data_IF_969321021075
#
_entry.id   IF_969321021075
#
_cell.length_a   1.000
_cell.length_b   1.000
_cell.length_c   1.000
_cell.angle_alpha   90.00
_cell.angle_beta   90.00
_cell.angle_gamma   90.00
#
_symmetry.space_group_name_H-M   'P 1'
#
loop_
_entity.id
_entity.type
_entity.pdbx_description
1 polymer ?
#
# COMPACT_ATOMS: atom_id res chain seq x y z
N UNK A 1 -30.61 25.64 22.40
CA UNK A 1 -31.00 24.37 22.75
C UNK A 1 -30.17 23.64 22.45
N UNK A 2 -30.16 22.44 23.43
CA UNK A 2 -29.02 21.29 23.34
C UNK A 2 -28.87 20.57 21.87
N UNK A 3 -27.50 20.27 21.31
CA UNK A 3 -27.70 19.76 20.83
C UNK A 3 -28.26 18.24 20.35
N UNK A 4 -28.08 17.69 21.25
CA UNK A 4 -28.52 16.09 21.88
C UNK A 4 -29.95 16.19 21.88
N UNK A 5 -30.68 17.01 21.65
CA UNK A 5 -32.35 17.02 22.05
C UNK A 5 -33.12 17.04 20.58
N UNK A 6 -32.42 17.02 19.29
CA UNK A 6 -32.67 17.36 17.86
C UNK A 6 -33.19 15.91 17.13
N UNK A 7 -34.12 15.41 16.72
CA UNK A 7 -34.59 14.52 16.24
C UNK A 7 -33.97 13.91 14.69
N UNK A 8 -33.22 13.36 14.72
CA UNK A 8 -32.42 12.76 13.55
C UNK A 8 -33.02 12.52 12.68
N UNK A 9 -33.05 13.33 10.89
CA UNK A 9 -33.43 12.93 10.29
C UNK A 9 -32.31 12.16 9.14
N UNK A 10 -32.74 11.05 8.79
CA UNK A 10 -31.67 10.19 8.29
C UNK A 10 -32.13 10.22 6.67
N UNK A 11 -31.51 10.75 5.55
CA UNK A 11 -31.41 10.81 4.22
C UNK A 11 -31.71 9.40 4.15
N UNK A 12 -33.23 9.55 2.68
CA UNK A 12 -33.70 7.99 2.04
C UNK A 12 -32.49 7.81 1.56
N UNK A 13 -31.82 8.05 1.01
CA UNK A 13 -30.14 7.61 0.26
C UNK A 13 -29.76 6.75 1.37
N UNK A 14 -29.42 7.19 2.86
CA UNK A 14 -29.07 6.65 3.71
C UNK A 14 -28.98 5.34 3.50
N UNK A 15 -30.66 4.35 3.67
CA UNK A 15 -30.61 2.92 4.13
C UNK A 15 -29.87 2.30 2.62
N UNK A 16 -29.96 2.84 1.71
CA UNK A 16 -29.28 2.18 0.39
C UNK A 16 -27.88 2.06 0.64
N UNK A 17 -27.34 2.95 1.10
CA UNK A 17 -25.88 3.11 1.38
C UNK A 17 -25.04 2.26 2.27
N UNK A 18 -26.50 2.24 3.74
CA UNK A 18 -25.49 1.75 5.01
C UNK A 18 -25.73 -0.02 4.55
N UNK A 19 -27.13 -0.66 3.73
CA UNK A 19 -26.99 -1.81 3.19
C UNK A 19 -25.56 -2.36 2.05
N UNK A 20 -25.36 -1.37 1.48
CA UNK A 20 -24.25 -1.48 0.47
C UNK A 20 -23.12 -1.50 1.79
N UNK A 21 -22.81 -1.08 2.37
CA UNK A 21 -21.32 -0.88 3.29
C UNK A 21 -22.02 -1.63 4.97
N UNK A 22 -22.93 -2.78 4.65
CA UNK A 22 -22.94 -3.52 5.93
C UNK A 22 -23.20 -2.56 7.09
N UNK A 23 -23.40 -1.34 7.16
CA UNK A 23 -23.73 -0.24 8.28
C UNK A 23 -24.92 -0.87 9.58
N UNK A 24 -25.95 -1.84 8.89
CA UNK A 24 -26.74 -1.91 9.87
C UNK A 24 -26.13 -2.96 10.39
N UNK A 25 -25.53 -3.96 10.04
CA UNK A 25 -24.72 -5.28 10.79
C UNK A 25 -23.66 -4.48 11.75
N UNK A 26 -23.12 -3.60 11.24
CA UNK A 26 -22.01 -3.03 12.01
C UNK A 26 -22.83 -2.48 13.72
N UNK A 27 -23.93 -1.53 13.50
CA UNK A 27 -24.35 -0.95 14.54
C UNK A 27 -25.31 -1.79 15.07
N UNK A 28 -25.56 -3.15 14.77
CA UNK A 28 -26.19 -4.28 15.50
C UNK A 28 -25.15 -4.95 16.39
N UNK A 29 -23.99 -5.22 15.84
CA UNK A 29 -22.80 -5.57 16.36
C UNK A 29 -22.49 -4.42 17.89
N UNK A 30 -22.36 -3.20 17.82
CA UNK A 30 -22.24 -2.57 18.64
C UNK A 30 -23.51 -2.31 19.60
N UNK A 31 -24.50 -2.27 19.04
CA UNK A 31 -25.60 -2.48 20.12
C UNK A 31 -25.69 -3.89 20.74
N UNK A 32 -25.28 -5.03 20.28
CA UNK A 32 -25.20 -5.74 21.03
C UNK A 32 -24.46 -6.34 22.06
N UNK A 33 -22.69 -5.65 21.75
CA UNK A 33 -21.97 -6.03 22.84
C UNK A 33 -22.34 -4.85 23.81
N UNK A 34 -22.51 -3.68 23.22
CA UNK A 34 -22.93 -2.88 24.80
C UNK A 34 -24.07 -3.42 25.71
N UNK A 35 -24.81 -4.20 25.11
CA UNK A 35 -26.08 -4.60 25.68
C UNK A 35 -25.49 -5.98 26.23
N UNK A 36 -24.68 -6.65 25.86
CA UNK A 36 -24.19 -8.24 26.53
C UNK A 36 -22.99 -7.73 28.09
N UNK A 37 -22.31 -6.66 27.25
CA UNK A 37 -21.07 -6.51 28.38
C UNK A 37 -21.40 -5.98 29.04
N UNK A 38 -22.28 -4.80 29.38
CA UNK A 38 -22.77 -3.78 29.90
C UNK A 38 -21.44 -2.67 30.81
N UNK A 39 -21.25 -1.96 29.87
CA UNK A 39 -19.43 -1.56 30.33
C UNK A 39 -20.44 -0.16 30.97
N UNK A 40 -19.20 0.41 32.18
CA UNK A 40 -19.77 1.37 32.74
C UNK A 40 -19.80 2.89 32.09
N UNK A 41 -18.80 3.18 31.30
CA UNK A 41 -18.78 3.76 29.91
C UNK A 41 -19.13 3.32 28.52
N UNK A 42 -20.24 3.17 28.10
CA UNK A 42 -20.58 2.39 26.99
C UNK A 42 -19.74 3.33 25.64
N UNK A 43 -20.05 4.45 25.66
CA UNK A 43 -19.01 5.20 24.35
C UNK A 43 -17.64 5.46 24.67
N UNK A 44 -17.02 4.78 25.73
CA UNK A 44 -15.64 5.09 25.30
C UNK A 44 -15.38 3.07 25.19
N UNK A 45 -16.35 2.19 25.64
CA UNK A 45 -16.21 1.04 25.34
C UNK A 45 -16.14 0.83 24.20
N UNK A 46 -17.44 1.64 22.96
CA UNK A 46 -17.40 1.32 21.58
C UNK A 46 -16.20 1.58 20.63
N UNK A 47 -15.73 2.95 21.41
CA UNK A 47 -14.35 3.32 20.54
C UNK A 47 -13.52 2.66 20.61
N UNK A 48 -13.44 2.03 21.82
CA UNK A 48 -12.28 0.59 22.02
C UNK A 48 -12.38 -0.29 21.01
N UNK A 49 -13.62 -0.79 20.95
CA UNK A 49 -14.20 -1.86 20.28
C UNK A 49 -13.97 -1.63 18.62
N UNK A 50 -14.57 -0.32 18.04
CA UNK A 50 -14.25 -0.18 16.64
C UNK A 50 -12.69 0.80 16.24
N UNK A 51 -11.79 0.50 17.29
CA UNK A 51 -10.76 0.52 16.92
C UNK A 51 -9.68 -1.00 17.46
N UNK A 52 -10.09 -1.81 17.53
CA UNK A 52 -9.79 -3.29 17.96
C UNK A 52 -9.72 -4.13 16.20
N UNK A 53 -11.11 -4.05 15.96
CA UNK A 53 -11.23 -4.58 15.04
C UNK A 53 -11.21 -3.61 14.17
N UNK A 54 -10.12 -4.55 12.86
CA UNK A 54 -9.38 -3.62 11.30
C UNK A 54 -11.00 -3.76 10.29
N UNK A 55 -11.90 -2.91 10.92
CA UNK A 55 -12.48 -2.56 9.76
C UNK A 55 -12.14 -1.79 8.97
N UNK A 56 -12.41 -2.51 7.60
CA UNK A 56 -11.76 -2.15 6.38
C UNK A 56 -11.95 -0.33 6.32
N UNK A 57 -10.96 0.12 5.98
CA UNK A 57 -10.39 1.29 6.02
C UNK A 57 -11.12 2.25 5.13
N UNK A 58 -12.14 2.27 4.48
CA UNK A 58 -12.92 3.01 3.90
C UNK A 58 -14.29 3.73 4.94
N UNK A 59 -13.98 3.18 5.81
CA UNK A 59 -15.08 3.61 6.75
C UNK A 59 -14.37 4.88 7.61
N UNK A 60 -13.66 5.08 8.25
CA UNK A 60 -12.68 6.12 8.90
C UNK A 60 -12.43 7.55 8.26
N UNK A 61 -12.89 7.64 6.77
CA UNK A 61 -12.71 8.76 5.80
C UNK A 61 -13.92 9.47 6.40
N UNK A 62 -15.11 9.02 6.14
CA UNK A 62 -16.52 8.99 5.78
C UNK A 62 -17.06 9.61 7.29
N UNK A 63 -16.60 9.08 8.44
CA UNK A 63 -16.50 9.89 9.93
C UNK A 63 -16.08 10.84 10.03
N UNK A 64 -14.75 11.31 9.52
CA UNK A 64 -14.59 12.56 9.85
C UNK A 64 -14.80 13.83 8.76
N UNK A 65 -15.25 13.59 7.75
CA UNK A 65 -16.20 14.41 6.90
C UNK A 65 -17.76 14.70 7.59
N UNK A 66 -18.37 13.95 7.92
CA UNK A 66 -19.45 13.73 8.75
C UNK A 66 -19.57 14.55 10.20
N UNK A 67 -18.36 14.27 10.47
CA UNK A 67 -18.57 15.04 12.11
C UNK A 67 -18.22 16.64 11.68
N UNK A 68 -17.10 17.11 10.75
CA UNK A 68 -17.16 18.10 10.49
C UNK A 68 -18.74 19.02 9.89
N UNK A 69 -18.93 18.15 9.20
CA UNK A 69 -20.65 18.75 8.96
C UNK A 69 -21.71 18.64 10.26
N UNK A 70 -21.43 17.27 11.07
CA UNK A 70 -22.96 17.50 12.10
C UNK A 70 -22.26 18.59 13.44
N UNK A 71 -21.15 18.69 13.43
CA UNK A 71 -20.82 19.50 14.58
C UNK A 71 -19.97 20.38 14.31
N UNK A 72 -20.93 21.90 13.89
CA UNK A 72 -20.42 23.15 13.81
C UNK A 72 -19.82 24.02 15.24
N UNK A 73 -18.58 22.79 15.33
CA UNK A 73 -17.70 23.42 16.45
C UNK A 73 -17.28 25.10 16.13
N UNK A 74 -17.67 25.98 16.36
CA UNK A 74 -16.97 27.24 16.71
C UNK A 74 -15.40 27.28 16.34
N UNK A 75 -14.66 27.88 16.53
CA UNK A 75 -13.30 28.26 15.95
C UNK A 75 -12.74 28.16 17.77
N UNK A 76 -12.48 27.32 18.37
CA UNK A 76 -12.79 27.43 19.71
C UNK A 76 -12.70 26.23 20.26
N UNK A 77 -11.47 25.66 20.40
CA UNK A 77 -11.21 24.52 21.63
C UNK A 77 -9.23 24.36 20.77
N UNK A 78 -8.65 24.59 21.92
CA UNK A 78 -7.58 24.57 22.26
C UNK A 78 -7.16 23.36 22.21
N UNK A 79 -6.46 22.59 21.17
CA UNK A 79 -5.96 21.44 20.95
C UNK A 79 -4.86 21.93 20.11
N UNK A 80 -3.55 21.98 20.85
CA UNK A 80 -1.83 22.07 20.62
C UNK A 80 -1.38 21.18 19.71
N UNK A 81 -1.13 21.80 18.29
CA UNK A 81 -0.77 20.93 16.96
C UNK A 81 0.36 19.76 17.70
N UNK A 82 0.54 19.67 19.03
CA UNK A 82 1.95 18.67 19.16
C UNK A 82 0.86 17.12 19.87
N UNK A 83 -0.44 16.91 19.84
CA UNK A 83 -1.13 15.78 20.45
C UNK A 83 -1.99 15.53 18.86
N UNK A 84 -2.02 16.21 18.00
CA UNK A 84 -2.82 15.64 16.99
C UNK A 84 -1.69 14.42 16.18
N UNK A 85 -0.67 14.96 16.04
CA UNK A 85 0.37 14.61 15.27
C UNK A 85 0.68 12.95 15.74
N UNK A 86 0.80 13.09 17.16
CA UNK A 86 1.17 11.51 17.68
C UNK A 86 0.32 10.67 17.65
N UNK A 87 -0.68 10.97 17.31
CA UNK A 87 -2.26 9.60 17.51
C UNK A 87 -2.71 8.79 15.86
N UNK A 88 -1.88 9.63 14.84
CA UNK A 88 -2.62 9.10 13.50
C UNK A 88 -1.32 9.01 12.56
N UNK A 89 -0.16 7.80 12.94
CA UNK A 89 -0.15 7.16 12.36
C UNK A 89 -0.50 6.22 12.08
N UNK A 90 -1.21 6.37 11.31
CA UNK A 90 -1.97 4.67 10.92
C UNK A 90 -1.46 4.66 9.38
N UNK A 91 -0.18 3.66 9.52
CA UNK A 91 0.59 2.74 8.08
C UNK A 91 -0.99 2.55 7.00
N UNK A 92 -0.76 2.64 6.46
CA UNK A 92 -0.94 1.99 5.01
C UNK A 92 -1.24 2.89 3.90
N UNK A 93 -0.99 2.30 2.80
CA UNK A 93 -0.42 2.91 1.37
C UNK A 93 -0.87 3.91 1.03
N UNK A 94 -0.26 4.54 0.45
CA UNK A 94 -0.89 6.53 -0.39
C UNK A 94 -1.41 7.49 0.54
N UNK A 95 -1.02 7.99 1.82
CA UNK A 95 -1.43 9.79 2.24
C UNK A 95 -1.25 10.54 1.40
N UNK A 96 -2.67 10.69 1.09
CA UNK A 96 -3.00 12.00 0.25
C UNK A 96 -3.64 12.49 1.18
N UNK A 97 -2.66 13.92 1.49
CA UNK A 97 -2.83 15.14 2.17
C UNK A 97 -3.93 16.61 0.91
N UNK A 98 -4.88 17.03 1.73
CA UNK A 98 -5.70 18.00 0.94
C UNK A 98 -5.26 19.44 1.69
N UNK A 99 -5.02 20.39 1.55
CA UNK A 99 -5.27 21.45 2.34
C UNK A 99 -6.07 22.69 1.53
N UNK A 100 -6.91 23.19 1.79
CA UNK A 100 -7.96 24.03 1.35
C UNK A 100 -7.34 25.72 1.63
N UNK A 101 -7.01 26.56 0.43
CA UNK A 101 -6.03 27.86 0.76
C UNK A 101 -7.12 29.09 0.33
N UNK A 102 -7.95 30.26 1.04
CA UNK A 102 -8.44 30.83 0.85
C UNK A 102 -7.46 32.27 1.07
N UNK A 103 -7.80 33.59 0.55
CA UNK A 103 -7.43 34.67 1.11
C UNK A 103 -8.05 35.08 2.62
N UNK A 104 -7.16 35.45 3.38
CA UNK A 104 -7.50 35.72 5.17
C UNK A 104 -8.29 37.08 4.88
N UNK A 105 -8.42 38.16 4.37
CA UNK A 105 -10.08 38.73 3.72
C UNK A 105 -10.71 37.66 4.02
N UNK A 106 -11.07 36.95 2.49
CA UNK A 106 -12.26 36.11 2.69
C UNK A 106 -12.37 35.23 4.04
N UNK A 107 -11.87 34.85 4.42
CA UNK A 107 -11.61 33.60 5.35
C UNK A 107 -12.62 34.77 6.74
N UNK A 108 -12.20 35.86 6.92
CA UNK A 108 -12.21 36.78 7.91
C UNK A 108 -14.08 37.29 7.62
N UNK A 109 -14.20 37.71 6.43
CA UNK A 109 -15.60 38.34 5.89
C UNK A 109 -16.37 36.99 6.03
N UNK A 110 -16.40 36.25 5.52
CA UNK A 110 -16.99 34.50 6.02
C UNK A 110 -17.36 33.87 7.00
N UNK A 111 -16.58 34.25 7.95
CA UNK A 111 -16.86 34.48 9.74
C UNK A 111 -17.47 34.92 10.27
N UNK A 112 -17.00 36.53 9.61
CA UNK A 112 -18.06 37.57 10.31
C UNK A 112 -19.75 37.74 9.51
N UNK A 113 -19.74 37.32 8.40
CA UNK A 113 -21.32 36.95 7.79
C UNK A 113 -21.96 35.84 7.91
N UNK A 114 -21.28 35.22 9.18
CA UNK A 114 -21.94 33.70 9.62
C UNK A 114 -23.87 34.22 10.18
N UNK A 115 -24.63 33.73 10.13
CA UNK A 115 -25.72 33.69 10.65
C UNK A 115 -26.68 32.26 10.97
N UNK A 116 -27.50 31.64 12.29
CA UNK A 116 -27.75 31.28 12.41
C UNK A 116 -29.49 30.95 12.72
N UNK A 117 -30.06 30.37 12.07
CA UNK A 117 -31.54 30.30 12.15
C UNK A 117 -31.70 29.53 13.84
N UNK A 118 -32.24 30.28 14.56
CA UNK A 118 -32.53 29.83 15.99
C UNK A 118 -33.03 28.99 16.30
N UNK A 119 -34.27 28.59 14.92
CA UNK A 119 -35.51 27.33 14.89
C UNK A 119 -34.99 26.08 15.04
N UNK A 120 -34.18 26.13 13.80
CA UNK A 120 -33.05 24.61 12.72
C UNK A 120 -32.30 24.49 13.13
N UNK A 121 -31.54 25.62 13.81
CA UNK A 121 -29.63 25.27 14.34
C UNK A 121 -29.21 25.74 12.82
N UNK A 122 -29.61 25.45 12.00
CA UNK A 122 -28.78 25.58 10.34
C UNK A 122 -28.04 26.94 10.10
N UNK A 123 -26.64 26.74 9.64
CA UNK A 123 -26.13 28.10 9.37
C UNK A 123 -26.36 28.41 7.92
N UNK A 124 -26.41 29.95 7.94
CA UNK A 124 -26.57 30.64 6.71
C UNK A 124 -25.20 31.61 6.84
N UNK A 125 -24.79 32.26 5.03
CA UNK A 125 -24.39 33.26 5.28
C UNK A 125 -24.82 34.68 4.19
N UNK A 126 -24.53 35.81 4.77
CA UNK A 126 -25.56 37.23 4.05
C UNK A 126 -25.03 37.20 2.87
N UNK A 127 -23.97 36.69 2.31
CA UNK A 127 -23.77 36.56 1.18
C UNK A 127 -23.23 35.29 0.01
N UNK A 128 -23.62 34.27 0.68
CA UNK A 128 -22.71 33.30 0.12
C UNK A 128 -24.24 32.10 -0.21
N UNK A 129 -24.59 31.93 1.30
CA UNK A 129 -25.64 31.49 1.42
C UNK A 129 -26.83 31.52 2.30
N UNK A 130 -27.47 32.50 1.18
CA UNK A 130 -28.96 32.92 1.78
C UNK A 130 -29.94 32.31 1.32
N UNK A 131 -30.92 32.49 2.72
CA UNK A 131 -32.43 30.63 2.52
C UNK A 131 -32.91 31.79 1.51
N UNK A 132 -33.33 30.50 0.61
CA UNK A 132 -34.57 30.60 -0.14
C UNK A 132 -36.28 31.00 0.21
N UNK A 133 -36.48 31.25 1.73
CA UNK A 133 -37.56 31.28 2.34
C UNK A 133 -37.61 32.95 3.05
N UNK A 134 -38.00 33.42 3.07
CA UNK A 134 -38.40 34.81 3.38
C UNK A 134 -38.27 34.39 5.07
N UNK A 135 -39.35 33.71 5.36
CA UNK A 135 -39.44 33.60 7.06
C UNK A 135 -38.49 33.25 7.52
N UNK A 136 -37.44 32.38 6.76
CA UNK A 136 -36.10 31.96 7.28
C UNK A 136 -35.28 33.26 7.40
N UNK A 137 -35.47 34.08 6.55
CA UNK A 137 -34.28 35.10 6.26
C UNK A 137 -34.38 36.14 7.53
N UNK A 138 -35.61 35.94 7.92
CA UNK A 138 -36.43 37.21 8.85
C UNK A 138 -35.59 36.63 10.33
N UNK A 139 -35.56 35.81 10.25
CA UNK A 139 -35.34 35.39 12.01
C UNK A 139 -33.70 34.91 11.91
N UNK A 140 -33.25 34.92 11.10
CA UNK A 140 -31.71 34.63 11.39
C UNK A 140 -30.99 35.97 12.10
N UNK A 141 -30.41 34.90 13.15
CA UNK A 141 -29.79 35.82 14.75
C UNK A 141 -28.10 35.63 13.72
N UNK A 142 -27.63 36.68 14.51
CA UNK A 142 -25.92 36.67 14.58
C UNK A 142 -25.26 35.84 15.31
N UNK A 143 -24.64 34.68 15.76
CA UNK A 143 -24.33 33.73 16.76
C UNK A 143 -23.52 34.45 17.76
N UNK A 144 -23.57 34.18 18.94
CA UNK A 144 -23.18 34.64 20.29
C UNK A 144 -21.53 34.25 20.72
N UNK A 145 -21.24 33.04 19.84
CA UNK A 145 -19.31 32.50 19.39
C UNK A 145 -18.69 33.59 18.08
N UNK A 146 -19.52 34.59 17.58
CA UNK A 146 -18.39 35.09 16.47
C UNK A 146 -17.46 35.92 17.41
N UNK A 147 -16.14 35.49 17.13
CA UNK A 147 -14.66 36.57 17.24
C UNK A 147 -14.84 37.66 16.43
N UNK A 148 -14.24 38.35 17.04
CA UNK A 148 -14.13 39.36 16.25
C UNK A 148 -12.65 39.57 15.56
N UNK A 149 -12.56 40.40 14.50
CA UNK A 149 -11.60 40.19 12.89
C UNK A 149 -10.51 40.51 13.61
N UNK A 150 -10.07 40.80 14.43
CA UNK A 150 -8.59 40.78 14.93
C UNK A 150 -7.82 39.73 15.58
N UNK A 151 -8.94 38.84 16.31
CA UNK A 151 -8.73 37.63 16.88
C UNK A 151 -8.57 36.51 15.88
N UNK A 152 -9.53 36.51 14.93
CA UNK A 152 -9.50 35.81 13.58
C UNK A 152 -8.22 36.03 12.71
N UNK A 153 -7.47 37.56 12.89
CA UNK A 153 -6.83 37.18 11.86
C UNK A 153 -5.35 37.35 12.77
N UNK A 154 -5.36 37.02 14.38
CA UNK A 154 -4.02 36.33 14.87
C UNK A 154 -4.00 34.73 14.64
N UNK A 155 -5.66 34.60 14.33
CA UNK A 155 -5.60 33.16 14.49
C UNK A 155 -5.24 32.35 13.13
N UNK A 156 -5.24 33.16 12.35
CA UNK A 156 -4.60 32.96 10.98
C UNK A 156 -3.10 33.12 10.49
N UNK A 157 -2.62 33.79 11.49
CA UNK A 157 -1.38 34.18 11.20
C UNK A 157 -0.41 32.72 12.07
N UNK A 158 -1.10 32.71 13.37
CA UNK A 158 -0.51 31.38 13.86
C UNK A 158 -0.74 29.64 12.82
N UNK A 159 -1.44 29.92 12.31
CA UNK A 159 -2.00 28.96 11.18
C UNK A 159 -1.37 28.52 9.76
N UNK A 160 -0.92 29.87 9.49
CA UNK A 160 -0.20 29.98 8.15
C UNK A 160 1.77 30.06 9.06
N UNK A 161 1.97 30.63 10.26
CA UNK A 161 3.33 29.77 10.39
C UNK A 161 3.39 28.73 10.88
N UNK A 162 2.32 27.07 11.20
CA UNK A 162 2.49 26.01 11.50
C UNK A 162 2.24 25.73 10.28
N UNK A 163 1.01 26.02 9.05
CA UNK A 163 1.23 25.28 8.24
C UNK A 163 2.13 25.39 7.05
N UNK A 164 2.99 26.29 7.15
CA UNK A 164 4.75 25.97 6.32
C UNK A 164 5.47 25.12 6.69
N UNK A 165 5.06 24.96 7.98
CA UNK A 165 6.37 23.10 8.35
C UNK A 165 5.46 22.43 7.65
N UNK A 166 4.21 22.51 8.02
CA UNK A 166 3.55 20.71 7.36
C UNK A 166 3.48 20.98 5.59
N UNK A 167 3.43 22.07 4.93
CA UNK A 167 3.41 21.96 3.26
C UNK A 167 4.87 21.68 2.97
N UNK A 168 5.77 22.05 3.87
CA UNK A 168 7.21 21.48 3.72
C UNK A 168 7.68 19.84 3.40
N UNK A 169 7.13 19.94 4.68
CA UNK A 169 6.95 18.06 4.87
C UNK A 169 6.23 17.18 4.80
N UNK A 170 5.10 17.78 3.62
CA UNK A 170 4.22 16.71 2.68
C UNK A 170 3.84 17.20 1.68
N UNK A 171 4.94 17.95 0.91
CA UNK A 171 4.96 18.57 -0.22
C UNK A 171 4.72 17.44 -1.55
N UNK A 172 5.25 16.33 -1.26
CA UNK A 172 5.41 14.98 -2.25
C UNK A 172 4.16 14.38 -2.36
N UNK A 173 3.07 14.98 -1.31
CA UNK A 173 1.59 14.23 -0.98
C UNK A 173 0.79 14.71 -0.74
N UNK A 174 0.96 16.58 -0.31
CA UNK A 174 -0.28 17.27 -0.68
C UNK A 174 -0.17 18.25 -1.65
N UNK A 175 -1.51 18.58 -1.90
CA UNK A 175 -2.71 19.44 -2.75
C UNK A 175 -3.28 20.19 -2.14
N UNK A 176 -2.97 21.36 -2.24
CA UNK A 176 -3.44 22.63 -2.29
C UNK A 176 -4.36 22.53 -3.67
N UNK A 177 -5.92 23.27 -2.71
CA UNK A 177 -7.58 23.63 -3.06
C UNK A 177 -7.41 24.84 -2.98
N UNK A 178 -7.87 25.45 -4.02
CA UNK A 178 -8.46 27.20 -3.64
C UNK A 178 -9.77 26.77 -3.30
N UNK A 179 -9.97 27.31 -1.86
CA UNK A 179 -11.71 27.43 -0.77
C UNK A 179 -12.15 28.69 -1.52
N UNK A 180 -11.63 29.67 -2.24
CA UNK A 180 -12.62 30.68 -2.89
C UNK A 180 -13.30 30.42 -3.69
N UNK A 181 -14.00 29.39 -3.75
CA UNK A 181 -15.36 29.00 -5.04
C UNK A 181 -16.06 28.47 -3.86
N UNK A 182 -17.50 28.18 -4.93
CA UNK A 182 -18.39 27.58 -4.22
C UNK A 182 -18.24 26.29 -3.81
N UNK A 183 -18.99 25.73 -2.61
CA UNK A 183 -18.57 24.57 -1.80
C UNK A 183 -18.56 23.06 -2.96
N UNK A 184 -19.53 23.42 -3.71
CA UNK A 184 -19.81 22.35 -4.70
C UNK A 184 -18.85 21.96 -5.51
N UNK A 185 -17.64 23.30 -5.85
CA UNK A 185 -16.67 23.19 -6.39
C UNK A 185 -15.26 22.87 -6.04
N UNK A 186 -15.17 23.53 -5.12
CA UNK A 186 -14.42 23.00 -3.69
C UNK A 186 -14.71 21.00 -3.68
N UNK A 187 -15.69 20.80 -3.07
CA UNK A 187 -15.83 18.88 -2.71
C UNK A 187 -15.84 18.27 -4.29
N UNK A 188 -16.11 18.73 -5.49
CA UNK A 188 -16.18 18.01 -6.56
C UNK A 188 -14.31 18.25 -7.04
N UNK A 189 -13.71 18.87 -6.58
CA UNK A 189 -12.08 19.13 -6.82
C UNK A 189 -12.02 18.45 -5.97
N UNK A 190 -11.67 18.01 -4.71
CA UNK A 190 -11.18 17.01 -3.27
C UNK A 190 -11.52 15.80 -4.08
N UNK A 191 -13.08 16.11 -4.37
CA UNK A 191 -13.44 14.18 -4.76
C UNK A 191 -12.93 13.87 -5.83
N UNK A 192 -12.60 14.44 -6.98
CA UNK A 192 -11.68 13.91 -8.01
C UNK A 192 -10.49 14.20 -7.96
N UNK A 193 -9.96 14.84 -7.17
CA UNK A 193 -8.04 14.44 -6.66
C UNK A 193 -8.12 12.97 -5.72
N UNK A 194 -9.08 12.87 -4.85
CA UNK A 194 -9.06 11.52 -3.94
C UNK A 194 -9.94 10.46 -4.81
N UNK A 195 -10.06 10.47 -5.55
CA UNK A 195 -11.21 9.51 -6.99
C UNK A 195 -10.00 9.75 -7.74
N UNK A 196 -8.98 10.25 -8.44
CA UNK A 196 -7.87 9.94 -9.65
C UNK A 196 -7.18 9.20 -9.22
N UNK A 197 -7.07 7.59 -9.77
CA UNK A 197 -5.76 6.93 -9.70
C UNK A 197 -4.61 8.09 -10.07
N UNK A 198 -3.36 7.85 -9.28
CA UNK A 198 -2.08 9.06 -9.51
C UNK A 198 -1.55 7.64 -10.46
N UNK A 199 -1.11 8.54 -11.40
CA UNK A 199 0.20 8.58 -12.18
C UNK A 199 1.52 8.79 -11.71
N UNK A 200 2.11 8.58 -10.61
CA UNK A 200 3.48 8.91 -10.61
C UNK A 200 4.14 7.51 -11.84
N UNK A 201 5.11 7.92 -11.87
CA UNK A 201 6.23 7.07 -13.29
C UNK A 201 6.65 5.94 -12.43
N UNK A 202 6.07 5.59 -11.27
CA UNK A 202 5.91 4.38 -10.79
C UNK A 202 4.87 4.22 -9.67
N UNK A 203 3.90 3.95 -9.82
CA UNK A 203 2.35 4.22 -8.88
C UNK A 203 2.41 3.17 -7.62
N UNK A 204 3.69 2.48 -7.52
CA UNK A 204 3.63 1.56 -6.04
C UNK A 204 5.01 1.38 -5.77
N UNK A 205 5.48 1.27 -4.76
CA UNK A 205 6.68 0.74 -4.20
C UNK A 205 6.94 -0.84 -4.84
N UNK A 206 7.71 -1.20 -6.44
CA UNK A 206 7.91 -1.82 -6.64
C UNK A 206 8.08 -3.79 -5.90
N UNK A 207 7.03 -4.12 -6.66
CA UNK A 207 7.08 -5.42 -5.85
C UNK A 207 6.80 -6.52 -6.43
N UNK A 208 7.85 -6.93 -7.22
CA UNK A 208 8.19 -7.85 -8.23
C UNK A 208 8.64 -9.10 -8.15
N UNK A 209 7.74 -10.22 -8.83
CA UNK A 209 8.37 -11.62 -8.45
C UNK A 209 8.60 -12.63 -9.67
N UNK A 210 9.84 -12.91 -9.41
CA UNK A 210 10.65 -13.36 -10.63
C UNK A 210 10.31 -14.66 -10.83
N UNK A 211 9.63 -15.61 -11.37
CA UNK A 211 9.62 -16.64 -11.57
C UNK A 211 10.37 -17.47 -12.89
N UNK A 212 10.48 -18.71 -13.36
CA UNK A 212 11.44 -19.29 -14.50
C UNK A 212 12.39 -20.47 -13.95
N UNK A 213 12.40 -21.50 -14.45
CA UNK A 213 13.04 -22.99 -14.07
C UNK A 213 14.50 -22.65 -14.04
N UNK A 214 15.48 -23.23 -13.73
CA UNK A 214 16.65 -23.06 -13.20
C UNK A 214 17.49 -22.94 -14.53
N UNK A 215 18.31 -21.81 -14.61
CA UNK A 215 19.16 -21.80 -15.95
C UNK A 215 18.41 -20.52 -16.75
N UNK A 216 17.53 -19.93 -16.40
CA UNK A 216 17.02 -18.88 -17.21
C UNK A 216 17.25 -17.39 -16.88
N UNK A 217 18.40 -17.61 -15.99
CA UNK A 217 19.07 -16.22 -15.61
C UNK A 217 18.18 -15.08 -14.57
N UNK A 218 16.90 -15.70 -14.18
CA UNK A 218 16.51 -14.91 -12.90
C UNK A 218 16.76 -14.19 -11.84
N UNK A 219 18.39 -14.85 -11.87
CA UNK A 219 19.25 -14.08 -10.26
C UNK A 219 19.87 -13.25 -10.75
N UNK A 220 20.49 -13.22 -12.30
CA UNK A 220 20.87 -12.07 -12.95
C UNK A 220 19.92 -10.86 -13.54
N UNK A 221 19.00 -11.46 -14.03
CA UNK A 221 17.49 -10.40 -14.39
C UNK A 221 17.34 -9.24 -12.69
N UNK A 222 17.25 -10.37 -11.60
CA UNK A 222 16.85 -9.68 -10.11
C UNK A 222 17.73 -8.86 -9.88
N UNK A 223 19.24 -8.93 -9.90
CA UNK A 223 20.26 -7.95 -9.71
C UNK A 223 20.33 -7.14 -10.69
N UNK A 224 20.08 -7.02 -11.70
CA UNK A 224 20.10 -5.91 -12.65
C UNK A 224 18.61 -4.80 -12.01
N UNK A 225 17.46 -5.53 -12.60
CA UNK A 225 16.80 -4.78 -11.48
C UNK A 225 16.54 -3.93 -10.14
N UNK A 226 17.56 -4.39 -9.99
CA UNK A 226 17.77 -4.72 -8.14
C UNK A 226 18.51 -2.75 -8.14
N UNK A 227 19.97 -3.11 -9.08
CA UNK A 227 21.08 -1.97 -9.20
C UNK A 227 20.12 -0.83 -10.47
N UNK A 228 19.37 -1.15 -11.07
CA UNK A 228 18.83 0.08 -11.82
C UNK A 228 17.60 0.91 -11.37
N UNK A 229 16.71 0.43 -10.59
CA UNK A 229 15.38 0.81 -9.66
C UNK A 229 15.85 1.02 -8.19
N UNK A 230 17.27 0.48 -7.41
CA UNK A 230 17.38 0.76 -6.34
C UNK A 230 16.74 -0.02 -5.35
N UNK A 231 15.99 -1.11 -6.11
CA UNK A 231 15.70 -2.31 -5.00
C UNK A 231 16.26 -2.70 -4.41
N UNK A 232 15.08 -3.70 -3.49
CA UNK A 232 15.80 -4.77 -2.18
C UNK A 232 15.96 -6.21 -3.55
N UNK A 233 16.85 -6.72 -3.95
CA UNK A 233 17.51 -8.27 -4.07
C UNK A 233 16.86 -9.41 -3.11
N UNK A 234 16.13 -10.15 -2.94
CA UNK A 234 15.75 -10.98 -2.07
C UNK A 234 16.06 -12.24 -3.05
N UNK A 235 16.76 -13.16 -2.81
CA UNK A 235 17.05 -14.35 -3.01
C UNK A 235 16.44 -15.49 -1.89
N UNK A 236 15.46 -16.05 -1.94
CA UNK A 236 14.80 -17.54 -0.68
C UNK A 236 15.96 -18.09 -0.55
N UNK A 237 17.08 -18.73 -1.65
CA UNK A 237 17.86 -19.67 -1.33
C UNK A 237 19.42 -18.67 -0.57
N UNK A 238 19.96 -17.89 -0.95
CA UNK A 238 20.80 -16.71 -0.39
C UNK A 238 20.28 -16.45 1.14
N UNK A 239 18.95 -15.77 1.27
CA UNK A 239 18.49 -15.22 2.79
C UNK A 239 18.55 -16.35 3.89
N UNK A 240 17.66 -18.07 3.22
CA UNK A 240 18.33 -18.88 3.68
C UNK A 240 19.61 -19.32 4.74
N UNK A 241 20.48 -19.01 3.53
CA UNK A 241 22.12 -19.29 3.79
C UNK A 241 22.22 -18.37 4.85
N UNK A 242 22.17 -16.60 4.74
CA UNK A 242 22.67 -15.90 5.52
C UNK A 242 21.74 -15.97 6.91
N UNK A 243 20.77 -16.82 7.10
CA UNK A 243 20.07 -16.71 8.16
C UNK A 243 20.72 -17.93 8.93
N UNK A 244 21.31 -19.20 8.38
CA UNK A 244 22.03 -20.13 9.18
C UNK A 244 23.26 -19.79 9.52
N UNK A 245 24.18 -18.83 9.11
CA UNK A 245 25.10 -18.26 9.31
C UNK A 245 24.69 -17.37 10.69
N UNK A 246 24.04 -17.00 11.03
CA UNK A 246 23.94 -15.88 12.24
C UNK A 246 23.15 -17.21 13.34
N UNK A 247 23.89 -16.93 14.33
CA UNK A 247 23.71 -17.43 15.91
C UNK A 247 22.62 -16.93 15.92
N UNK A 248 21.14 -16.86 15.56
CA UNK A 248 19.95 -17.27 15.45
C UNK A 248 19.44 -18.11 15.63
N UNK A 249 17.85 -18.10 16.66
CA UNK A 249 17.18 -19.18 17.09
C UNK A 249 16.60 -19.97 15.77
N UNK A 250 16.46 -19.10 14.79
CA UNK A 250 15.99 -19.00 13.30
C UNK A 250 16.84 -20.20 12.69
N UNK A 251 18.35 -19.78 12.57
CA UNK A 251 20.02 -20.32 12.06
C UNK A 251 19.91 -21.20 12.94
N UNK A 252 19.79 -21.78 14.11
CA UNK A 252 20.01 -23.15 14.37
C UNK A 252 18.62 -24.12 14.09
N UNK A 253 17.49 -23.82 13.65
CA UNK A 253 16.52 -24.37 13.75
C UNK A 253 16.59 -24.85 12.20
N UNK A 254 17.24 -24.27 11.23
CA UNK A 254 17.55 -24.10 9.42
C UNK A 254 18.72 -24.64 9.00
N UNK A 255 19.67 -24.74 9.88
CA UNK A 255 21.34 -25.56 9.53
C UNK A 255 21.03 -27.01 9.72
N UNK A 256 20.00 -27.41 10.25
CA UNK A 256 20.12 -29.16 9.99
C UNK A 256 19.41 -29.27 8.64
N UNK A 257 18.78 -28.74 8.17
CA UNK A 257 17.86 -29.23 7.08
C UNK A 257 19.07 -28.73 5.69
N UNK A 258 19.66 -27.59 5.71
CA UNK A 258 20.55 -27.17 5.21
C UNK A 258 21.89 -28.48 4.53
N UNK A 259 22.65 -28.64 6.17
CA UNK A 259 23.18 -29.53 5.88
C UNK A 259 23.02 -30.77 5.63
N UNK A 260 21.81 -31.26 5.45
CA UNK A 260 20.92 -32.61 5.39
C UNK A 260 21.02 -32.37 3.64
N UNK A 261 20.93 -31.34 3.01
CA UNK A 261 20.06 -31.07 1.60
C UNK A 261 18.51 -31.07 1.55
N UNK A 262 17.74 -31.38 2.24
CA UNK A 262 16.44 -31.24 2.99
C UNK A 262 15.59 -30.00 2.69
N UNK A 263 14.44 -30.16 1.60
CA UNK A 263 13.67 -29.13 1.82
C UNK A 263 13.21 -28.46 3.21
N UNK A 264 13.62 -27.08 3.08
CA UNK A 264 12.95 -26.60 4.50
C UNK A 264 11.72 -26.64 4.57
N UNK A 265 10.75 -26.47 5.71
CA UNK A 265 9.16 -26.39 5.79
C UNK A 265 9.45 -25.17 5.55
N UNK A 266 7.87 -24.86 4.43
CA UNK A 266 7.08 -23.18 4.34
C UNK A 266 6.90 -22.31 5.58
N UNK A 267 6.43 -23.07 6.41
CA UNK A 267 5.98 -22.14 6.86
C UNK A 267 7.15 -21.48 7.61
N UNK A 268 8.47 -22.07 8.11
CA UNK A 268 9.52 -21.77 8.62
C UNK A 268 10.20 -20.58 7.50
N UNK A 269 10.43 -21.05 6.09
CA UNK A 269 10.74 -19.80 4.90
C UNK A 269 9.81 -18.69 5.36
N UNK A 270 8.38 -18.84 5.13
CA UNK A 270 7.70 -17.74 5.10
C UNK A 270 7.82 -16.88 5.83
N UNK A 271 8.27 -17.21 6.91
CA UNK A 271 8.84 -16.71 8.58
C UNK A 271 9.96 -15.67 8.06
N UNK A 272 10.42 -16.67 7.85
CA UNK A 272 12.21 -15.64 7.37
C UNK A 272 11.48 -14.80 6.33
N UNK A 273 10.83 -14.94 5.33
CA UNK A 273 10.75 -13.67 4.29
C UNK A 273 9.87 -12.08 4.67
N UNK A 274 8.82 -13.04 5.76
CA UNK A 274 8.02 -11.73 6.35
C UNK A 274 9.15 -10.68 7.13
N UNK A 275 9.79 -11.53 8.13
CA UNK A 275 10.81 -10.56 8.07
C UNK A 275 11.84 -9.23 7.20
N UNK A 276 11.96 -10.23 6.62
CA UNK A 276 13.11 -9.37 5.49
C UNK A 276 12.37 -8.99 4.88
N UNK A 277 11.05 -8.81 4.48
CA UNK A 277 10.18 -7.85 3.81
C UNK A 277 9.57 -6.76 4.31
N UNK A 278 9.17 -6.85 5.72
CA UNK A 278 9.18 -6.23 6.88
C UNK A 278 9.46 -4.96 6.82
N UNK A 279 11.11 -5.25 6.57
CA UNK A 279 12.44 -3.96 6.95
C UNK A 279 12.34 -2.56 6.11
N UNK A 280 12.39 -1.86 6.59
CA UNK A 280 11.85 -0.79 5.84
C UNK A 280 12.50 -0.34 4.75
N UNK A 281 13.89 -1.25 4.27
CA UNK A 281 14.50 -0.60 3.01
C UNK A 281 13.27 -1.44 2.02
N UNK A 282 12.64 -2.29 2.32
CA UNK A 282 11.95 -3.45 1.63
C UNK A 282 10.13 -2.44 1.30
N UNK A 283 9.88 -2.02 2.43
CA UNK A 283 8.06 -1.09 2.29
C UNK A 283 8.91 0.15 1.58
N UNK A 284 9.97 0.69 1.56
CA UNK A 284 10.10 2.09 1.34
C UNK A 284 10.74 2.04 -0.40
N UNK A 285 11.89 1.21 -0.20
CA UNK A 285 12.09 0.65 -1.97
C UNK A 285 11.39 -0.34 -2.71
N UNK A 286 11.24 -0.99 -2.06
CA UNK A 286 10.43 -2.42 -2.84
C UNK A 286 11.10 -3.69 -3.28
N UNK A 287 10.94 -4.47 -3.45
CA UNK A 287 11.71 -5.49 -3.34
C UNK A 287 11.04 -6.21 -5.04
N UNK A 288 12.14 -7.25 -5.49
CA UNK A 288 12.30 -8.46 -6.17
C UNK A 288 12.48 -9.82 -5.27
N UNK A 289 11.30 -10.57 -5.57
CA UNK A 289 11.80 -11.35 -5.07
C UNK A 289 11.82 -12.85 -6.41
N UNK A 290 12.73 -13.96 -5.56
CA UNK A 290 12.78 -14.67 -6.51
C UNK A 290 13.03 -16.46 -6.00
N UNK A 291 12.76 -17.09 -6.28
CA UNK A 291 12.93 -18.32 -5.55
C UNK A 291 11.66 -19.10 -4.50
N UNK A 292 11.01 -18.26 -4.28
CA UNK A 292 9.96 -18.39 -3.70
C UNK A 292 8.76 -17.42 -4.00
N UNK A 293 7.39 -18.13 -4.23
CA UNK A 293 6.91 -19.33 -3.91
C UNK A 293 7.65 -20.50 -4.89
N UNK A 294 7.38 -21.38 -4.56
CA UNK A 294 7.42 -22.87 -5.66
C UNK A 294 6.20 -23.87 -6.09
N UNK A 295 5.50 -23.33 -5.57
CA UNK A 295 4.04 -24.27 -5.37
C UNK A 295 3.05 -23.15 -4.96
N UNK A 296 1.40 -23.46 -5.25
CA UNK A 296 0.52 -22.57 -5.37
C UNK A 296 0.17 -22.33 -3.37
N UNK A 297 0.64 -23.32 -2.58
CA UNK A 297 0.21 -23.14 -1.07
C UNK A 297 1.14 -22.81 -0.63
N UNK A 298 2.17 -22.08 -1.38
CA UNK A 298 3.61 -20.82 -1.04
C UNK A 298 3.01 -19.49 -1.12
N UNK A 299 2.18 -20.01 -2.58
CA UNK A 299 1.52 -18.38 -3.24
C UNK A 299 0.40 -17.98 -2.01
N UNK A 300 -0.32 -18.70 -1.78
CA UNK A 300 -1.46 -18.63 -0.83
C UNK A 300 -0.98 -17.74 0.31
N UNK A 301 -0.02 -18.57 1.29
CA UNK A 301 0.75 -18.23 2.29
C UNK A 301 1.20 -16.76 1.88
N UNK A 302 2.05 -16.48 0.82
CA UNK A 302 2.63 -15.53 0.65
C UNK A 302 1.72 -14.08 0.78
N UNK A 303 0.37 -14.44 -0.24
CA UNK A 303 -0.69 -13.69 -0.24
C UNK A 303 -1.33 -13.35 0.91
N UNK A 304 -1.99 -13.98 1.73
CA UNK A 304 -2.21 -14.01 2.95
C UNK A 304 -1.25 -13.08 4.15
N UNK A 305 -0.04 -13.57 4.03
CA UNK A 305 0.88 -12.70 4.57
C UNK A 305 0.86 -10.78 4.20
N UNK A 306 0.02 -10.34 3.46
CA UNK A 306 -0.28 -9.01 2.82
C UNK A 306 0.91 -8.82 1.89
N UNK A 307 1.80 -9.44 1.36
CA UNK A 307 2.80 -9.44 0.90
C UNK A 307 2.17 -9.56 -0.47
N UNK A 308 1.55 -8.74 -1.30
CA UNK A 308 0.60 -8.77 -2.62
C UNK A 308 2.02 -8.46 -3.77
N UNK A 309 2.54 -9.07 -4.85
CA UNK A 309 3.50 -8.72 -5.99
C UNK A 309 2.45 -7.88 -6.63
N UNK A 310 3.11 -6.99 -7.00
CA UNK A 310 2.33 -5.94 -8.75
C UNK A 310 2.83 -6.35 -9.35
N UNK A 311 3.96 -7.03 -9.58
CA UNK A 311 4.56 -7.50 -11.03
C UNK A 311 5.08 -9.33 -10.67
N UNK A 312 4.57 -9.65 -11.49
CA UNK A 312 4.77 -11.13 -11.49
C UNK A 312 5.44 -11.51 -13.06
N UNK A 313 6.58 -12.49 -13.31
CA UNK A 313 6.86 -12.21 -14.66
C UNK A 313 7.54 -13.84 -14.69
N UNK A 314 7.79 -14.69 -15.43
CA UNK A 314 8.10 -16.18 -15.73
C UNK A 314 8.48 -15.61 -17.08
N UNK A 315 10.61 -16.33 -16.65
CA UNK A 315 11.41 -16.41 -17.54
C UNK A 315 10.81 -17.62 -18.10
N UNK A 316 10.70 -17.83 -20.09
CA UNK A 316 10.47 -19.35 -20.48
C UNK A 316 11.83 -19.31 -21.11
N UNK A 317 11.90 -20.83 -21.27
CA UNK A 317 13.39 -21.21 -21.89
C UNK A 317 12.99 -22.90 -21.68
N UNK A 318 13.90 -23.18 -22.71
CA UNK A 318 13.46 -24.72 -22.98
C UNK A 318 14.56 -25.53 -22.51
N UNK A 319 14.40 -26.62 -22.01
CA UNK A 319 15.54 -27.70 -20.99
C UNK A 319 16.97 -28.11 -21.31
N UNK A 320 17.04 -28.11 -22.73
CA UNK A 320 18.32 -28.03 -23.57
C UNK A 320 19.02 -26.87 -23.44
N UNK A 321 18.52 -25.59 -23.53
CA UNK A 321 19.23 -24.51 -22.94
C UNK A 321 19.63 -24.13 -21.46
N UNK A 322 18.78 -24.74 -20.73
CA UNK A 322 18.66 -24.64 -19.30
C UNK A 322 19.91 -25.76 -19.06
N UNK A 323 20.02 -26.57 -19.39
CA UNK A 323 21.29 -27.65 -19.13
C UNK A 323 22.56 -27.28 -19.60
N UNK A 324 22.34 -26.73 -20.48
CA UNK A 324 23.65 -25.78 -21.47
C UNK A 324 23.96 -24.75 -20.32
N UNK A 325 23.55 -23.75 -20.48
CA UNK A 325 23.84 -22.53 -19.28
C UNK A 325 23.98 -23.36 -18.09
N UNK A 326 23.58 -24.45 -17.25
CA UNK A 326 24.30 -24.16 -15.93
C UNK A 326 25.30 -25.06 -16.08
N UNK A 327 25.07 -26.42 -16.60
CA UNK A 327 26.31 -27.66 -16.96
C UNK A 327 27.78 -26.72 -17.22
N UNK A 328 27.59 -25.55 -18.73
CA UNK A 328 28.83 -25.39 -18.81
C UNK A 328 29.46 -23.83 -17.68
N UNK A 329 28.79 -23.66 -16.67
CA UNK A 329 28.67 -22.59 -15.92
C UNK A 329 30.19 -23.01 -14.88
N UNK A 330 31.23 -22.77 -14.87
CA UNK A 330 32.29 -22.22 -13.61
C UNK A 330 32.02 -20.82 -12.68
N UNK A 331 32.95 -21.39 -11.58
CA UNK A 331 33.49 -20.39 -10.83
C UNK A 331 34.50 -20.22 -10.30
N UNK A 332 35.20 -19.31 -10.64
CA UNK A 332 36.80 -19.03 -10.00
C UNK A 332 36.63 -18.79 -8.16
N UNK A 333 36.68 -19.41 -7.99
CA UNK A 333 36.98 -19.74 -6.27
C UNK A 333 38.08 -18.27 -5.41
N UNK A 334 38.52 -17.28 -6.13
CA UNK A 334 39.42 -16.68 -5.70
C UNK A 334 38.80 -15.02 -6.16
N UNK A 335 38.03 -14.95 -7.51
CA UNK A 335 37.85 -13.75 -7.40
C UNK A 335 36.35 -13.87 -7.30
N UNK A 336 35.32 -15.11 -7.32
CA UNK A 336 34.07 -15.38 -7.08
C UNK A 336 33.05 -14.99 -8.60
N UNK A 337 33.58 -14.65 -9.36
CA UNK A 337 33.32 -14.17 -10.82
C UNK A 337 33.17 -15.74 -11.12
N UNK A 338 31.73 -15.46 -12.02
CA UNK A 338 31.27 -16.95 -12.61
C UNK A 338 32.23 -16.90 -14.33
N UNK A 339 31.82 -18.03 -15.24
CA UNK A 339 32.31 -17.87 -16.34
C UNK A 339 31.31 -18.83 -17.38
N UNK A 340 31.26 -18.54 -18.30
CA UNK A 340 30.69 -19.51 -19.24
C UNK A 340 31.55 -20.50 -20.45
N UNK A 341 31.80 -21.52 -20.43
CA UNK A 341 32.72 -21.65 -21.56
C UNK A 341 32.41 -21.19 -23.13
N UNK A 342 30.93 -21.10 -23.31
CA UNK A 342 30.68 -20.26 -24.31
C UNK A 342 30.64 -18.68 -24.09
N UNK A 343 29.57 -17.78 -23.78
CA UNK A 343 29.85 -16.65 -23.58
C UNK A 343 30.34 -15.71 -22.77
N UNK A 344 31.05 -15.96 -22.17
CA UNK A 344 31.88 -15.61 -20.98
C UNK A 344 33.48 -16.63 -20.53
N UNK A 345 34.03 -16.96 -22.01
CA UNK A 345 35.44 -17.16 -21.82
C UNK A 345 36.31 -16.90 -20.12
N UNK A 346 37.01 -18.09 -19.63
CA UNK A 346 38.11 -17.33 -19.08
C UNK A 346 38.88 -16.93 -19.58
N UNK A 347 39.96 -15.78 -19.35
CA UNK A 347 40.22 -15.02 -19.74
C UNK A 347 41.81 -14.86 -19.79
N UNK A 348 42.14 -16.15 -18.93
CA UNK A 348 43.53 -16.73 -19.13
C UNK A 348 43.35 -18.52 -18.46
N UNK A 349 44.67 -18.81 -19.19
CA UNK A 349 45.10 -20.25 -18.52
C UNK A 349 45.19 -20.92 -16.73
N UNK A 350 45.38 -19.76 -16.21
CA UNK A 350 45.41 -19.74 -14.70
C UNK A 350 44.04 -19.84 -14.08
N UNK A 351 43.10 -18.69 -14.40
CA UNK A 351 41.88 -19.18 -14.19
C UNK A 351 40.96 -20.09 -14.62
N UNK A 352 41.57 -20.80 -15.47
CA UNK A 352 41.04 -21.55 -16.43
C UNK A 352 41.50 -22.78 -15.20
N UNK A 353 42.53 -23.27 -14.98
CA UNK A 353 43.38 -24.67 -14.15
C UNK A 353 42.50 -24.66 -12.71
N UNK A 354 42.22 -23.67 -12.44
CA UNK A 354 41.71 -23.59 -11.00
C UNK A 354 39.62 -23.50 -11.56
N UNK A 355 39.53 -23.27 -12.41
CA UNK A 355 37.65 -23.15 -12.08
C UNK A 355 37.20 -24.11 -11.42
N UNK A 356 36.15 -23.75 -10.77
CA UNK A 356 35.49 -24.83 -10.20
C UNK A 356 33.86 -25.12 -10.92
N UNK A 357 33.25 -26.32 -10.54
CA UNK A 357 32.04 -26.33 -11.31
C UNK A 357 31.25 -27.17 -9.83
N UNK A 358 29.69 -26.15 -9.98
CA UNK A 358 29.24 -26.74 -8.87
C UNK A 358 28.42 -28.34 -8.94
N UNK A 359 28.55 -29.10 -8.06
CA UNK A 359 28.28 -30.68 -8.00
C UNK A 359 26.88 -30.48 -8.26
N UNK A 360 26.22 -29.55 -7.38
CA UNK A 360 24.60 -29.24 -8.03
C UNK A 360 24.26 -28.56 -9.35
N UNK A 361 25.42 -29.21 -10.39
CA UNK A 361 25.02 -28.56 -11.81
C UNK A 361 25.47 -29.69 -12.63
N UNK A 362 25.30 -30.71 -12.04
CA UNK A 362 25.10 -31.95 -12.91
C UNK A 362 24.21 -31.98 -13.41
N UNK A 363 23.32 -32.77 -14.57
CA UNK A 363 22.38 -32.93 -15.09
C UNK A 363 21.46 -33.06 -14.74
N UNK A 364 21.62 -34.87 -14.29
CA UNK A 364 21.00 -35.71 -13.46
C UNK A 364 20.10 -34.63 -12.63
N UNK A 365 20.67 -33.81 -11.65
CA UNK A 365 20.33 -33.09 -10.79
C UNK A 365 19.55 -32.35 -11.68
N UNK A 366 19.64 -31.57 -12.35
CA UNK A 366 19.17 -30.36 -13.28
C UNK A 366 17.44 -30.85 -13.64
N UNK A 367 18.32 -32.26 -14.17
CA UNK A 367 16.69 -32.75 -14.93
C UNK A 367 15.55 -32.87 -13.65
N UNK A 368 16.06 -33.15 -12.59
CA UNK A 368 15.32 -33.38 -11.52
C UNK A 368 14.47 -31.88 -11.12
N UNK A 369 14.81 -31.06 -10.93
CA UNK A 369 14.72 -29.59 -10.52
C UNK A 369 14.24 -29.53 -11.60
N UNK A 370 13.84 -29.29 -13.09
CA UNK A 370 13.56 -29.15 -14.09
C UNK A 370 11.97 -29.58 -14.03
N UNK A 371 12.13 -30.71 -13.86
CA UNK A 371 10.56 -31.96 -13.28
C UNK A 371 10.21 -31.23 -12.05
N UNK A 372 10.66 -30.99 -11.23
CA UNK A 372 10.12 -30.49 -10.28
C UNK A 372 9.39 -29.02 -10.78
N UNK A 373 9.99 -28.10 -11.22
CA UNK A 373 9.40 -26.73 -11.57
C UNK A 373 8.40 -26.92 -12.69
N UNK A 374 8.21 -27.67 -13.53
CA UNK A 374 7.50 -28.15 -14.37
C UNK A 374 6.07 -28.69 -13.87
N UNK A 375 6.37 -29.25 -12.85
CA UNK A 375 5.22 -29.93 -12.50
C UNK A 375 4.37 -28.68 -11.46
N UNK A 376 4.62 -27.99 -11.03
CA UNK A 376 4.05 -26.51 -10.31
C UNK A 376 3.65 -25.67 -11.28
N UNK A 377 4.49 -25.39 -12.40
CA UNK A 377 4.60 -24.08 -13.25
C UNK A 377 2.88 -23.87 -13.76
N UNK A 378 2.07 -25.09 -14.47
CA UNK A 378 0.87 -24.47 -14.73
C UNK A 378 -0.32 -24.47 -13.64
N UNK A 379 -0.51 -24.74 -12.65
CA UNK A 379 -0.71 -24.00 -11.19
C UNK A 379 -0.56 -23.04 -10.43
N UNK A 380 0.73 -22.37 -10.60
CA UNK A 380 0.96 -20.97 -10.31
C UNK A 380 1.20 -20.06 -11.93
N UNK A 381 0.61 -20.53 -12.80
CA UNK A 381 0.21 -19.32 -13.78
C UNK A 381 -1.21 -19.31 -13.88
N UNK A 382 -1.92 -20.11 -13.24
CA UNK A 382 -3.55 -20.05 -13.16
C UNK A 382 -3.45 -19.54 -11.98
N UNK A 383 -3.16 -19.30 -10.65
CA UNK A 383 -2.95 -18.92 -9.90
C UNK A 383 -2.39 -16.88 -9.73
N UNK A 384 -1.27 -16.81 -10.92
CA UNK A 384 -1.22 -15.42 -11.66
C UNK A 384 -1.59 -15.15 -12.54
N UNK A 385 -2.75 -14.96 -13.27
CA UNK A 385 -2.91 -14.37 -14.89
C UNK A 385 -3.22 -13.41 -15.33
N UNK A 386 -2.17 -12.85 -14.42
CA UNK A 386 -1.69 -10.81 -14.97
C UNK A 386 -0.16 -11.14 -15.25
N UNK A 387 0.21 -12.30 -14.63
CA UNK A 387 2.11 -12.55 -15.00
C UNK A 387 2.19 -12.68 -16.22
N UNK A 388 3.32 -11.38 -17.45
CA UNK A 388 3.72 -11.59 -17.97
C UNK A 388 4.94 -12.57 -18.41
N UNK A 389 4.88 -13.60 -19.23
CA UNK A 389 5.91 -13.99 -20.32
C UNK A 389 6.70 -13.82 -21.00
N UNK A 390 8.24 -13.97 -20.53
CA UNK A 390 9.07 -13.01 -21.32
C UNK A 390 10.23 -14.88 -21.60
N UNK A 391 10.72 -14.57 -22.94
CA UNK A 391 11.65 -15.62 -23.30
C UNK A 391 12.46 -15.11 -22.89
N UNK A 392 13.47 -16.10 -22.59
CA UNK A 392 14.75 -16.00 -21.45
C UNK A 392 16.05 -16.78 -22.39
N UNK A 393 15.33 -17.36 -23.45
CA UNK A 393 16.20 -18.20 -24.79
C UNK A 393 16.84 -16.61 -25.69
N UNK A 394 17.51 -15.69 -25.31
CA UNK A 394 18.48 -14.36 -25.94
C UNK A 394 19.18 -13.95 -25.02
N UNK A 395 20.05 -12.84 -25.39
CA UNK A 395 21.55 -12.44 -24.76
C UNK A 395 20.41 -12.11 -23.45
N UNK A 396 21.67 -11.35 -22.40
CA UNK A 396 20.76 -11.10 -21.10
C UNK A 396 20.40 -9.92 -20.70
N UNK A 397 20.92 -8.96 -21.88
CA UNK A 397 20.56 -7.31 -22.24
C UNK A 397 19.43 -6.92 -22.94
N UNK A 398 19.08 -8.69 -24.17
CA UNK A 398 17.67 -8.02 -24.46
C UNK A 398 16.73 -8.63 -23.73
N UNK A 399 17.04 -9.83 -22.63
CA UNK A 399 15.73 -9.91 -21.68
C UNK A 399 15.46 -9.15 -20.58
N UNK A 400 16.56 -7.94 -19.86
CA UNK A 400 16.54 -6.94 -19.28
C UNK A 400 15.75 -6.30 -20.19
N UNK A 401 15.98 -5.45 -21.09
CA UNK A 401 15.22 -4.58 -21.70
C UNK A 401 13.26 -5.10 -21.99
N UNK A 402 13.28 -6.47 -22.64
CA UNK A 402 11.97 -6.67 -22.70
C UNK A 402 11.27 -6.87 -20.89
N UNK A 403 12.03 -7.22 -19.78
CA UNK A 403 11.83 -7.11 -18.93
C UNK A 403 11.48 -5.76 -18.33
N UNK A 404 11.80 -4.54 -18.42
CA UNK A 404 12.06 -3.24 -18.08
C UNK A 404 11.02 -2.54 -18.79
N UNK A 405 10.66 -2.79 -20.63
CA UNK A 405 9.45 -2.65 -21.30
C UNK A 405 8.34 -2.80 -20.16
N UNK A 406 8.10 -3.77 -19.86
CA UNK A 406 6.67 -4.56 -19.23
C UNK A 406 6.79 -3.99 -17.89
N UNK A 407 7.95 -3.67 -17.20
CA UNK A 407 7.54 -2.92 -15.71
C UNK A 407 7.26 -1.33 -15.86
N UNK A 408 7.69 -1.05 -16.81
CA UNK A 408 7.01 0.54 -17.05
C UNK A 408 5.89 0.81 -17.63
N UNK A 409 5.25 -0.06 -18.24
CA UNK A 409 3.89 -0.60 -18.83
C UNK A 409 2.38 -0.33 -17.55
N UNK A 410 1.39 -0.10 -18.17
CA UNK A 410 0.42 0.21 -16.89
C UNK A 410 0.20 -1.62 -16.18
N UNK A 411 0.12 -1.43 -15.08
CA UNK A 411 -0.68 -2.45 -14.37
C UNK A 411 -1.73 -3.34 -14.81
N UNK A 412 -1.61 -4.54 -15.45
CA UNK A 412 -2.56 -5.41 -15.82
C UNK A 412 -3.89 -5.07 -14.55
N UNK A 413 -5.13 -4.76 -15.29
CA UNK A 413 -6.24 -4.79 -14.36
C UNK A 413 -6.54 -5.90 -13.88
N UNK A 414 -6.68 -6.12 -12.50
CA UNK A 414 -7.01 -7.49 -12.04
C UNK A 414 -8.36 -7.52 -12.45
N UNK A 415 -8.68 -8.08 -13.07
CA UNK A 415 -10.33 -8.29 -13.20
C UNK A 415 -10.38 -8.84 -11.95
N UNK A 416 -11.81 -8.28 -10.90
CA UNK A 416 -12.23 -8.45 -10.13
C UNK A 416 -13.34 -9.10 -10.78
N UNK A 417 -13.22 -10.97 -10.70
CA UNK A 417 -14.51 -11.50 -10.96
C UNK A 417 -15.36 -11.40 -9.78
N UNK A 418 -16.06 -10.41 -10.44
CA UNK A 418 -17.63 -10.34 -9.81
C UNK A 418 -18.18 -9.10 -10.77
N UNK A 419 -18.52 -10.69 -11.77
CA UNK A 419 -19.58 -10.34 -12.31
C UNK A 419 -20.26 -11.83 -13.03
N UNK A 420 -20.95 -12.27 -12.18
CA UNK A 420 -21.99 -13.38 -12.49
C UNK A 420 -22.85 -13.53 -11.26
N UNK A 421 -24.09 -12.77 -11.06
CA UNK A 421 -25.26 -13.03 -10.64
C UNK A 421 -26.58 -11.90 -11.13
N UNK A 422 -26.73 -11.98 -12.31
CA UNK A 422 -27.78 -11.94 -13.01
C UNK A 422 -28.39 -13.10 -13.60
N UNK A 423 -29.67 -13.53 -13.24
CA UNK A 423 -30.87 -14.31 -13.65
C UNK A 423 -31.98 -14.48 -12.80
#
# INVERSE_FOLDING_TARGET
>A
MDATVRPLRIPPEMAIYAEKHDIFHLVQTLVRNVMVDKPEDPIQYLINFLKRDRFDGKFLLLLFISVFYRTNIPFGLSITPYRMCQTLALSFNSFLTVMLEAPDVVLIERSLGQRIDPVTGDVYHVTFMWPESEEVAQRLETPSTLMPADLIAKKLQRFHTEAHALKRTYHSCLKTINADQPHVDVFSQVLNYVRTPRHSASPYTPRILLFGPPGSGKSLQAKLIAQKYGIVNICCGELLKAVSADESHMGELIKPYLESEQQVPSSIVLRILTERLSRMDCTTRGWVLHGFPQDVEQAEELQESNFIPNRVFFLEITDDIAIERVTLRGVDPVTGEWYHSIYKPVPGPEVQARLRFNPRHSEAQLLKRLKEYWNHTADLQAFYPQAVHINADQDPHTVFESLESRLVGRLPKILSNQETFES
#
